data_IF_969207134328
#
_entry.id   IF_969207134328
#
_cell.length_a   1.000
_cell.length_b   1.000
_cell.length_c   1.000
_cell.angle_alpha   90.00
_cell.angle_beta   90.00
_cell.angle_gamma   90.00
#
_symmetry.space_group_name_H-M   'P 1'
#
loop_
_entity.id
_entity.type
_entity.pdbx_description
1 polymer ?
#
# COMPACT_ATOMS: atom_id res chain seq x y z
N UNK A 1 60.29 -43.20 38.55
CA UNK A 1 60.35 -41.77 37.97
C UNK A 1 60.24 -41.95 36.31
N UNK A 2 59.74 -40.29 36.07
CA UNK A 2 59.64 -40.54 34.97
C UNK A 2 59.05 -41.65 34.00
N UNK A 3 57.91 -40.57 33.61
CA UNK A 3 57.15 -39.84 32.30
C UNK A 3 57.73 -40.00 31.03
N UNK A 4 57.66 -40.53 29.87
CA UNK A 4 56.60 -39.38 28.82
C UNK A 4 55.72 -40.26 27.81
N UNK A 5 54.49 -39.98 27.40
CA UNK A 5 53.60 -40.37 25.95
C UNK A 5 54.12 -39.57 25.01
N UNK A 6 53.68 -40.17 23.94
CA UNK A 6 53.53 -39.80 22.56
C UNK A 6 53.52 -40.37 21.25
N UNK A 7 52.01 -40.81 21.33
CA UNK A 7 51.38 -40.01 19.81
C UNK A 7 52.17 -40.31 18.66
N UNK A 8 51.04 -41.34 17.78
CA UNK A 8 51.20 -40.87 16.67
C UNK A 8 50.04 -40.23 15.84
N UNK A 9 50.67 -39.27 15.29
CA UNK A 9 49.39 -38.17 14.86
C UNK A 9 49.45 -38.84 12.97
N UNK A 10 48.34 -39.63 12.63
CA UNK A 10 48.37 -39.15 10.82
C UNK A 10 47.52 -37.91 10.30
N UNK A 11 48.32 -37.22 9.84
CA UNK A 11 47.37 -35.86 10.00
C UNK A 11 46.77 -36.53 8.07
N UNK A 12 45.36 -36.53 8.03
CA UNK A 12 44.80 -36.48 6.96
C UNK A 12 43.87 -35.08 6.84
N UNK A 13 44.40 -34.56 6.08
CA UNK A 13 43.82 -33.32 5.62
C UNK A 13 43.08 -33.28 4.80
N UNK A 14 41.73 -33.77 5.05
CA UNK A 14 40.08 -33.51 4.38
C UNK A 14 40.21 -32.12 3.71
N UNK A 15 40.63 -31.56 2.43
CA UNK A 15 40.30 -30.70 2.06
C UNK A 15 38.53 -30.26 1.61
N UNK A 16 37.42 -30.15 2.66
CA UNK A 16 36.42 -30.03 2.17
C UNK A 16 36.01 -28.68 1.57
N UNK A 17 36.60 -28.49 0.21
CA UNK A 17 35.56 -27.33 -0.82
C UNK A 17 34.56 -27.41 -0.78
N UNK A 18 33.69 -26.44 0.18
CA UNK A 18 32.75 -26.17 0.43
C UNK A 18 32.63 -24.76 -0.67
N UNK A 19 32.46 -25.16 -1.64
CA UNK A 19 32.16 -24.04 -2.78
C UNK A 19 30.49 -23.43 -2.51
N UNK A 20 30.11 -22.79 -1.53
CA UNK A 20 29.30 -22.05 -1.48
C UNK A 20 29.26 -20.74 -2.48
N UNK A 21 28.80 -20.66 -3.83
CA UNK A 21 28.53 -19.62 -4.20
C UNK A 21 27.28 -19.30 -4.32
N UNK A 22 27.03 -17.85 -3.46
CA UNK A 22 25.12 -17.59 -3.36
C UNK A 22 25.17 -17.07 -5.08
N UNK A 23 24.09 -17.77 -5.81
CA UNK A 23 23.25 -17.31 -6.69
C UNK A 23 22.67 -16.28 -6.89
N UNK A 24 23.94 -15.08 -7.57
CA UNK A 24 23.16 -13.96 -8.42
C UNK A 24 22.49 -13.59 -8.35
N UNK A 25 21.75 -14.36 -8.97
CA UNK A 25 19.93 -14.36 -9.33
C UNK A 25 19.27 -14.85 -7.94
N UNK A 26 19.84 -15.17 -7.04
CA UNK A 26 19.07 -15.14 -5.83
C UNK A 26 18.95 -13.62 -4.54
N UNK A 27 20.63 -13.62 -5.12
CA UNK A 27 21.00 -12.25 -4.04
C UNK A 27 19.95 -11.10 -4.45
N UNK A 28 20.16 -11.17 -6.34
CA UNK A 28 19.33 -10.04 -6.95
C UNK A 28 17.83 -10.26 -6.69
N UNK A 29 17.38 -11.33 -6.70
CA UNK A 29 16.25 -11.63 -6.38
C UNK A 29 15.37 -10.97 -5.05
N UNK A 30 16.37 -11.24 -3.83
CA UNK A 30 16.13 -11.43 -2.22
C UNK A 30 16.35 -9.64 -2.12
N UNK A 31 17.58 -8.85 -2.76
CA UNK A 31 17.69 -7.24 -3.32
C UNK A 31 16.89 -6.54 -3.59
N UNK A 32 15.92 -7.46 -4.83
CA UNK A 32 14.84 -6.71 -5.50
C UNK A 32 12.93 -6.81 -4.49
N UNK A 33 13.45 -8.05 -3.79
CA UNK A 33 12.57 -7.90 -2.81
C UNK A 33 12.11 -7.14 -2.05
N UNK A 34 13.16 -6.97 -1.47
CA UNK A 34 13.71 -5.99 -0.21
C UNK A 34 13.67 -4.57 -0.55
N UNK A 35 14.06 -3.99 -1.83
CA UNK A 35 13.58 -2.31 -2.43
C UNK A 35 12.18 -2.36 -2.39
N UNK A 36 11.27 -3.23 -2.56
CA UNK A 36 9.96 -3.13 -2.75
C UNK A 36 9.10 -2.95 -1.96
N UNK A 37 9.53 -3.68 -0.61
CA UNK A 37 8.81 -3.73 0.76
C UNK A 37 9.84 -2.29 1.48
N UNK A 38 10.79 -1.94 0.85
CA UNK A 38 11.27 -0.33 1.52
C UNK A 38 10.71 0.64 0.69
N UNK A 39 10.05 0.32 -0.28
CA UNK A 39 9.13 1.34 -1.32
C UNK A 39 7.85 1.48 -0.60
N UNK A 40 7.20 0.43 -0.09
CA UNK A 40 5.80 -0.06 0.13
C UNK A 40 5.72 0.64 1.26
N UNK A 41 6.92 0.04 2.40
CA UNK A 41 6.75 1.19 3.75
C UNK A 41 5.81 0.01 4.50
N UNK A 42 6.22 -1.78 4.60
CA UNK A 42 5.43 -2.48 5.22
C UNK A 42 5.91 -3.85 5.07
N UNK A 43 6.20 -4.36 6.04
CA UNK A 43 7.08 -6.24 5.78
C UNK A 43 6.14 -6.85 5.22
N UNK A 44 6.94 -7.84 4.74
CA UNK A 44 5.97 -9.22 4.26
C UNK A 44 5.11 -10.01 4.86
N UNK A 45 5.71 -9.96 6.50
CA UNK A 45 4.63 -10.39 7.25
C UNK A 45 3.46 -10.27 7.58
N UNK A 46 3.73 -8.13 7.36
CA UNK A 46 2.93 -7.46 7.98
C UNK A 46 1.02 -8.01 6.90
N UNK A 47 1.98 -8.00 5.19
CA UNK A 47 1.06 -8.38 4.65
C UNK A 47 0.33 -10.10 4.47
N UNK A 48 1.19 -11.14 5.13
CA UNK A 48 0.62 -12.36 4.90
C UNK A 48 -0.17 -12.06 6.52
N UNK A 49 -0.02 -11.80 7.38
CA UNK A 49 -0.87 -11.24 8.70
C UNK A 49 -2.03 -11.07 7.81
N UNK A 50 -2.46 -9.76 7.03
CA UNK A 50 -3.09 -9.19 6.64
C UNK A 50 -4.09 -10.26 5.36
N UNK A 51 -3.47 -11.12 4.79
CA UNK A 51 -3.97 -12.08 3.59
C UNK A 51 -4.85 -13.33 4.45
N UNK A 52 -4.16 -13.91 5.89
CA UNK A 52 -4.67 -14.13 6.48
C UNK A 52 -6.03 -13.99 7.34
N UNK A 53 -5.99 -12.74 7.34
CA UNK A 53 -6.48 -12.64 8.53
C UNK A 53 -8.44 -12.67 7.78
N UNK A 54 -9.65 -13.46 7.90
CA UNK A 54 -10.37 -13.86 7.52
C UNK A 54 -11.86 -12.76 7.59
N UNK A 55 -11.01 -11.52 8.57
CA UNK A 55 -11.99 -10.49 9.21
C UNK A 55 -11.71 -9.36 8.65
N UNK A 56 -10.46 -9.13 7.84
CA UNK A 56 -9.81 -8.09 7.03
C UNK A 56 -10.06 -8.11 5.23
N UNK A 57 -9.56 -9.64 5.08
CA UNK A 57 -9.67 -10.25 3.70
C UNK A 57 -11.03 -11.29 3.12
N UNK A 58 -11.99 -10.35 3.30
CA UNK A 58 -13.09 -11.02 2.98
C UNK A 58 -13.11 -11.65 1.28
N UNK A 59 -12.65 -10.71 0.99
CA UNK A 59 -12.56 -10.61 -0.58
C UNK A 59 -11.49 -12.11 -1.33
N UNK A 60 -11.26 -12.87 -0.11
CA UNK A 60 -9.50 -13.80 -0.65
C UNK A 60 -8.96 -13.07 -1.40
N UNK A 61 -8.25 -11.96 -1.35
CA UNK A 61 -6.91 -11.23 -2.01
C UNK A 61 -5.77 -11.71 -1.57
N UNK A 62 -4.86 -12.33 -2.80
CA UNK A 62 -3.66 -13.21 -2.60
C UNK A 62 -2.53 -12.02 -2.39
N UNK A 63 -1.34 -12.70 -1.59
CA UNK A 63 0.06 -11.61 -1.93
C UNK A 63 0.33 -11.24 -2.38
N UNK A 64 0.19 -11.49 -3.78
CA UNK A 64 0.56 -10.93 -5.15
C UNK A 64 -0.61 -9.81 -5.38
N UNK A 65 -1.91 -10.02 -5.07
CA UNK A 65 -2.87 -8.91 -5.59
C UNK A 65 -2.70 -7.69 -4.46
N UNK A 66 -2.22 -8.07 -3.30
CA UNK A 66 -2.11 -6.79 -2.42
C UNK A 66 -0.67 -6.47 -2.73
N UNK A 67 0.05 -7.11 -2.95
CA UNK A 67 2.01 -6.45 -3.15
C UNK A 67 1.20 -5.35 -4.60
N UNK A 68 0.44 -6.51 -5.47
CA UNK A 68 0.53 -5.21 -6.88
C UNK A 68 -0.26 -3.58 -6.22
N UNK A 69 -1.34 -3.82 -5.37
CA UNK A 69 -2.22 -2.90 -5.07
C UNK A 69 -0.82 -1.84 -3.89
N UNK A 70 0.01 -2.01 -2.98
CA UNK A 70 0.87 -1.42 -2.29
C UNK A 70 1.72 -0.82 -3.00
N UNK A 71 2.05 -1.52 -4.04
CA UNK A 71 3.30 -1.19 -5.38
C UNK A 71 2.69 0.06 -6.07
N UNK A 72 1.61 -0.17 -6.86
CA UNK A 72 0.90 0.68 -7.68
C UNK A 72 0.22 2.09 -6.42
N UNK A 73 0.47 1.88 -5.14
CA UNK A 73 -0.19 3.09 -4.46
C UNK A 73 1.33 3.94 -4.05
N UNK A 74 2.49 3.51 -3.76
CA UNK A 74 3.46 3.95 -3.48
C UNK A 74 4.13 4.32 -4.65
N UNK A 75 4.08 4.17 -6.00
CA UNK A 75 4.03 4.78 -7.37
C UNK A 75 3.49 6.06 -6.89
N UNK A 76 2.23 5.91 -7.36
CA UNK A 76 1.75 7.24 -7.21
C UNK A 76 2.20 8.40 -5.88
N UNK A 77 2.34 8.37 -5.09
CA UNK A 77 2.83 8.47 -4.03
C UNK A 77 4.32 9.52 -4.66
N UNK A 78 5.36 8.37 -5.03
CA UNK A 78 6.82 8.58 -5.23
C UNK A 78 6.35 9.87 -6.34
N UNK A 79 5.84 10.37 -7.08
CA UNK A 79 5.81 11.76 -8.03
C UNK A 79 5.96 13.02 -7.15
N UNK A 80 7.50 13.30 -7.85
CA UNK A 80 8.16 14.08 -7.68
C UNK A 80 7.84 15.71 -7.18
N UNK A 81 6.40 15.83 -7.51
CA UNK A 81 5.63 17.25 -8.14
C UNK A 81 4.07 17.21 -7.32
N UNK A 82 3.98 16.61 -5.53
CA UNK A 82 2.83 17.11 -5.16
C UNK A 82 2.39 18.40 -4.89
N UNK A 83 1.85 18.87 -5.76
CA UNK A 83 0.79 20.20 -5.73
C UNK A 83 -0.44 20.70 -4.80
N UNK A 84 -0.45 20.74 -3.79
CA UNK A 84 -1.87 20.97 -2.93
C UNK A 84 -2.47 21.83 -3.80
N UNK A 85 -3.64 21.79 -3.85
CA UNK A 85 -4.89 23.18 -3.83
C UNK A 85 -4.44 24.32 -3.15
N UNK A 86 -3.77 25.74 -3.32
CA UNK A 86 -4.08 26.28 -2.01
C UNK A 86 -5.70 27.25 -2.41
N UNK A 87 -6.50 27.08 -2.98
CA UNK A 87 -7.52 27.80 -3.13
C UNK A 87 -8.22 26.85 -2.35
N UNK A 88 -8.04 25.57 -1.38
CA UNK A 88 -8.87 25.16 -0.50
C UNK A 88 -7.82 25.10 1.05
N UNK A 89 -6.62 26.10 0.87
CA UNK A 89 -5.38 26.14 1.92
C UNK A 89 -6.29 26.86 3.19
N UNK A 90 -7.91 27.60 3.05
CA UNK A 90 -8.46 27.69 4.49
C UNK A 90 -9.38 26.25 4.51
N UNK A 91 -8.51 25.68 5.42
CA UNK A 91 -9.37 24.19 6.16
C UNK A 91 -8.33 22.91 5.18
N UNK A 92 -7.76 22.41 6.00
CA UNK A 92 -7.87 20.65 5.50
C UNK A 92 -9.05 19.66 6.12
N UNK A 93 -10.11 19.59 5.32
CA UNK A 93 -11.45 18.96 5.59
C UNK A 93 -11.16 17.88 6.32
N UNK A 94 -12.08 17.86 7.45
CA UNK A 94 -11.52 16.95 8.30
C UNK A 94 -13.00 16.56 8.61
N UNK A 95 -13.29 14.91 9.32
CA UNK A 95 -14.47 14.96 9.81
C UNK A 95 -14.43 13.73 10.71
N UNK A 96 -15.33 13.05 10.87
CA UNK A 96 -15.40 11.61 11.94
C UNK A 96 -14.64 10.87 10.85
N UNK A 97 -15.06 10.66 9.83
CA UNK A 97 -14.73 9.46 8.86
C UNK A 97 -13.10 10.22 8.45
N UNK A 98 -13.05 11.14 8.02
CA UNK A 98 -11.61 11.54 7.56
C UNK A 98 -10.69 12.59 8.39
N UNK A 99 -9.48 12.18 8.76
CA UNK A 99 -8.52 13.30 9.32
C UNK A 99 -7.97 14.21 8.48
N UNK A 100 -8.11 14.13 7.30
CA UNK A 100 -7.54 15.05 5.86
C UNK A 100 -8.32 14.75 4.56
N UNK A 101 -8.91 16.07 4.32
CA UNK A 101 -8.94 15.32 2.89
C UNK A 101 -9.16 16.77 1.95
N UNK A 102 -8.09 16.62 1.01
CA UNK A 102 -7.46 17.97 0.43
C UNK A 102 -7.15 17.28 -1.29
N UNK A 103 -7.64 18.48 -2.08
CA UNK A 103 -6.76 18.17 -3.87
C UNK A 103 -5.55 18.45 -3.79
N UNK A 104 -4.84 17.42 -4.86
CA UNK A 104 -3.26 17.08 -4.72
C UNK A 104 -3.25 16.91 -6.07
N UNK A 105 -2.11 17.85 -6.68
CA UNK A 105 -1.80 17.19 -7.85
C UNK A 105 -0.49 16.24 -8.02
N UNK A 106 -0.53 14.92 -8.77
CA UNK A 106 0.23 13.99 -8.53
C UNK A 106 0.44 13.64 -10.15
N UNK A 107 1.49 14.02 -10.99
CA UNK A 107 2.57 14.17 -12.38
C UNK A 107 1.29 14.37 -13.43
N UNK A 108 1.31 15.61 -12.89
CA UNK A 108 -0.27 16.50 -14.01
C UNK A 108 -1.57 15.78 -13.66
N UNK A 109 -1.84 15.15 -12.84
CA UNK A 109 -3.57 14.58 -12.61
C UNK A 109 -3.74 14.96 -11.34
N UNK A 110 -5.30 15.66 -10.99
CA UNK A 110 -5.58 15.92 -9.65
C UNK A 110 -6.04 14.80 -8.96
N UNK A 111 -5.87 14.44 -7.95
CA UNK A 111 -6.54 13.47 -7.04
C UNK A 111 -6.76 13.86 -5.65
N UNK A 112 -7.84 13.33 -5.13
CA UNK A 112 -8.82 13.64 -3.89
C UNK A 112 -7.95 12.44 -2.96
N UNK A 113 -6.77 13.64 -1.92
CA UNK A 113 -6.53 12.59 -1.33
C UNK A 113 -7.27 12.47 -0.31
N UNK A 114 -7.39 11.65 0.91
CA UNK A 114 -8.37 11.33 1.71
C UNK A 114 -7.53 10.41 3.25
N UNK A 115 -7.54 11.03 3.83
CA UNK A 115 -6.97 10.13 5.02
C UNK A 115 -7.80 9.62 5.87
N UNK A 116 -8.19 8.37 5.97
CA UNK A 116 -9.29 7.84 6.80
C UNK A 116 -9.09 8.09 8.39
N UNK A 117 -9.79 8.10 9.19
CA UNK A 117 -9.76 7.40 10.68
C UNK A 117 -10.53 5.74 11.15
N UNK A 118 -10.22 5.61 12.14
CA UNK A 118 -10.01 4.72 13.12
C UNK A 118 -11.52 3.22 12.22
N UNK A 119 -12.05 3.94 11.28
CA UNK A 119 -13.23 3.37 10.75
C UNK A 119 -12.76 2.28 9.47
N UNK A 120 -11.54 2.72 9.04
CA UNK A 120 -10.85 1.72 7.92
C UNK A 120 -10.11 0.68 8.37
N UNK A 121 -9.44 0.37 9.51
CA UNK A 121 -9.09 -0.38 10.29
C UNK A 121 -10.64 -1.47 10.93
N UNK A 122 -11.38 -1.02 10.86
CA UNK A 122 -12.80 -2.03 11.69
C UNK A 122 -12.56 -3.26 10.78
N UNK A 123 -13.21 -4.25 11.02
CA UNK A 123 -13.04 -5.52 10.44
C UNK A 123 -14.62 -5.70 9.70
N UNK A 124 -14.74 -6.27 8.35
CA UNK A 124 -15.94 -6.80 7.66
C UNK A 124 -16.41 -7.44 8.56
N UNK A 125 -18.01 -7.13 8.56
CA UNK A 125 -18.73 -6.48 7.12
C UNK A 125 -19.20 -4.69 7.82
N UNK A 126 -18.72 -4.50 9.46
CA UNK A 126 -18.97 -3.34 10.00
C UNK A 126 -18.06 -2.20 8.69
N UNK A 127 -16.94 -2.52 8.70
CA UNK A 127 -16.44 -1.33 7.57
C UNK A 127 -17.25 -1.17 6.48
N UNK A 128 -18.00 -1.51 6.14
CA UNK A 128 -18.47 -1.27 4.67
C UNK A 128 -19.62 -0.48 5.05
N UNK A 129 -20.52 -0.93 6.47
CA UNK A 129 -21.32 -0.23 6.88
C UNK A 129 -20.91 1.66 7.07
N UNK A 130 -19.60 1.61 7.57
CA UNK A 130 -18.88 2.82 7.80
C UNK A 130 -18.59 3.54 6.45
N UNK A 131 -18.05 2.94 5.62
CA UNK A 131 -17.45 3.23 4.00
C UNK A 131 -18.66 4.00 3.89
N UNK A 132 -20.21 3.39 3.55
CA UNK A 132 -20.92 4.61 2.62
C UNK A 132 -21.41 6.12 3.44
N UNK A 133 -21.28 5.99 5.25
CA UNK A 133 -21.52 7.12 5.76
C UNK A 133 -20.05 8.02 5.28
N UNK A 134 -18.90 7.58 5.27
CA UNK A 134 -18.13 7.84 4.89
C UNK A 134 -18.15 8.94 3.87
N UNK A 135 -18.43 8.00 2.47
CA UNK A 135 -18.55 8.42 1.39
C UNK A 135 -19.45 9.50 1.07
N UNK A 136 -20.45 9.73 2.00
CA UNK A 136 -22.13 10.58 2.06
C UNK A 136 -21.39 11.92 2.21
N UNK A 137 -20.13 12.10 2.87
CA UNK A 137 -19.80 13.40 3.47
C UNK A 137 -18.77 14.12 2.35
N UNK A 138 -18.11 13.42 1.28
CA UNK A 138 -17.18 13.44 0.62
C UNK A 138 -18.03 14.37 -0.50
N UNK A 139 -19.16 14.25 -1.72
CA UNK A 139 -19.28 15.04 -2.73
C UNK A 139 -19.81 16.59 -2.04
N UNK A 140 -20.85 16.67 -1.11
CA UNK A 140 -21.23 18.03 -0.41
C UNK A 140 -19.54 19.33 -0.41
N UNK A 141 -18.58 18.46 -0.15
CA UNK A 141 -17.34 19.18 0.46
C UNK A 141 -16.83 19.25 -0.81
N UNK A 142 -16.80 18.42 -1.92
CA UNK A 142 -15.73 18.26 -2.87
C UNK A 142 -16.01 18.17 -4.64
N UNK A 143 -17.18 17.79 -4.86
CA UNK A 143 -18.14 17.91 -6.17
C UNK A 143 -18.21 18.82 -6.90
N UNK A 144 -17.59 20.43 -5.89
CA UNK A 144 -18.69 21.87 -6.90
C UNK A 144 -17.02 22.31 -7.09
N UNK A 145 -15.52 21.42 -7.09
CA UNK A 145 -14.63 21.77 -7.48
C UNK A 145 -14.28 21.77 -8.71
N UNK A 146 -13.68 22.45 -9.58
CA UNK A 146 -13.24 22.44 -10.88
C UNK A 146 -12.68 20.90 -11.28
N UNK A 147 -11.82 20.53 -10.07
CA UNK A 147 -11.04 19.23 -10.37
C UNK A 147 -11.86 18.12 -10.32
N UNK A 148 -13.04 18.31 -9.92
CA UNK A 148 -13.96 17.45 -9.92
C UNK A 148 -14.99 17.46 -11.01
N UNK A 149 -15.86 18.73 -11.28
CA UNK A 149 -16.98 19.25 -12.35
C UNK A 149 -16.43 19.22 -14.07
N UNK A 150 -14.95 19.02 -14.10
CA UNK A 150 -14.26 18.73 -15.48
C UNK A 150 -14.49 17.66 -15.72
N UNK A 151 -14.58 16.55 -15.14
CA UNK A 151 -15.09 15.18 -15.39
C UNK A 151 -16.61 14.64 -15.39
N UNK A 152 -17.13 14.12 -16.46
CA UNK A 152 -18.64 14.36 -16.31
C UNK A 152 -18.73 12.44 -15.63
N UNK A 153 -17.72 11.63 -15.55
CA UNK A 153 -17.45 10.51 -15.10
C UNK A 153 -17.24 10.42 -13.22
N UNK A 154 -16.74 11.75 -12.94
CA UNK A 154 -15.84 11.86 -11.61
C UNK A 154 -16.35 11.27 -10.20
N UNK A 155 -17.83 11.74 -10.27
CA UNK A 155 -18.70 11.10 -8.90
C UNK A 155 -18.63 9.73 -8.73
N UNK A 156 -18.91 8.63 -10.23
CA UNK A 156 -18.85 7.43 -10.46
C UNK A 156 -17.53 6.45 -10.15
N UNK A 157 -16.95 7.32 -10.79
CA UNK A 157 -15.37 6.73 -10.72
C UNK A 157 -14.47 6.54 -9.63
N UNK A 158 -14.81 8.46 -8.98
CA UNK A 158 -13.94 8.20 -7.43
C UNK A 158 -15.05 7.60 -6.43
N UNK A 159 -16.29 6.78 -6.68
CA UNK A 159 -16.81 6.29 -5.72
C UNK A 159 -16.36 4.44 -5.53
N UNK A 160 -16.37 3.83 -6.89
CA UNK A 160 -15.42 2.81 -7.57
C UNK A 160 -13.98 3.26 -6.73
N UNK A 161 -13.53 4.23 -6.91
CA UNK A 161 -11.87 3.98 -6.81
C UNK A 161 -12.11 3.96 -4.60
N UNK A 162 -13.13 4.85 -4.20
CA UNK A 162 -12.77 4.72 -3.02
C UNK A 162 -13.52 3.18 -2.48
N UNK A 163 -14.40 2.66 -2.70
CA UNK A 163 -15.06 1.38 -2.45
C UNK A 163 -14.19 0.30 -2.81
N UNK A 164 -13.20 0.38 -3.61
CA UNK A 164 -11.89 -0.52 -3.99
C UNK A 164 -10.80 -0.79 -2.66
N UNK A 165 -10.37 1.12 -3.10
CA UNK A 165 -9.58 0.89 -1.09
C UNK A 165 -10.48 0.74 -0.12
N UNK A 166 -11.84 0.70 0.55
CA UNK A 166 -11.92 0.26 1.42
C UNK A 166 -11.89 -1.29 1.55
N UNK A 167 -11.67 -1.84 0.62
CA UNK A 167 -11.56 -3.49 1.00
C UNK A 167 -10.13 -3.74 1.20
N UNK A 168 -8.96 -2.85 1.01
CA UNK A 168 -8.05 -3.10 1.76
C UNK A 168 -7.90 -2.50 3.22
N UNK A 169 -8.67 -1.55 3.54
CA UNK A 169 -8.94 -0.77 4.60
C UNK A 169 -7.59 -0.01 5.16
N UNK A 170 -6.82 -0.38 6.16
CA UNK A 170 -5.60 0.44 6.31
C UNK A 170 -4.40 0.62 5.76
N UNK A 171 -4.38 -1.05 4.95
CA UNK A 171 -3.35 -0.80 4.33
C UNK A 171 -2.17 -0.95 4.09
N UNK A 172 -2.92 0.91 2.87
CA UNK A 172 -2.36 2.47 2.30
C UNK A 172 -3.19 2.83 2.47
N UNK A 173 -2.88 4.40 2.87
CA UNK A 173 -3.77 5.66 3.09
C UNK A 173 -2.38 6.24 2.69
N UNK A 174 -3.20 7.95 2.24
CA UNK A 174 -4.00 8.03 2.28
C UNK A 174 -5.44 7.49 0.82
N UNK A 175 -6.15 7.55 1.13
CA UNK A 175 -6.74 6.98 -0.10
C UNK A 175 -7.00 7.83 -1.07
N UNK A 176 -6.42 7.61 -2.42
CA UNK A 176 -6.07 8.84 -3.59
C UNK A 176 -7.21 8.67 -4.65
N UNK A 177 -8.63 9.49 -5.65
CA UNK A 177 -8.88 9.30 -5.90
C UNK A 177 -8.95 10.71 -7.02
N UNK A 178 -8.84 9.63 -8.32
CA UNK A 178 -8.77 10.37 -9.64
C UNK A 178 -9.94 10.37 -10.15
N UNK A 179 -9.97 11.49 -10.22
CA UNK A 179 -11.89 12.12 -11.03
C UNK A 179 -11.24 12.30 -12.80
N UNK A 180 -10.15 11.93 -12.84
CA UNK A 180 -10.09 11.73 -14.38
C UNK A 180 -10.15 10.27 -14.93
N UNK A 181 -10.02 9.30 -14.08
CA UNK A 181 -10.44 7.60 -15.40
C UNK A 181 -11.44 7.56 -15.41
N UNK A 182 -11.44 6.61 -16.47
CA UNK A 182 -12.42 5.99 -17.25
C UNK A 182 -12.89 4.86 -16.95
N UNK A 183 -11.96 3.37 -15.98
CA UNK A 183 -12.42 2.63 -15.65
C UNK A 183 -11.08 2.26 -14.49
N UNK A 184 -11.14 1.11 -13.86
CA UNK A 184 -11.01 1.05 -12.50
C UNK A 184 -10.53 -0.67 -12.60
N UNK A 185 -8.87 -1.07 -12.15
CA UNK A 185 -8.29 -1.87 -11.56
C UNK A 185 -8.97 -2.52 -10.12
N UNK A 186 -9.60 -3.59 -10.21
CA UNK A 186 -10.01 -4.25 -9.18
C UNK A 186 -9.09 -4.95 -8.00
N UNK A 187 -8.09 -4.48 -9.01
CA UNK A 187 -6.34 -5.24 -7.82
C UNK A 187 -6.01 -3.55 -7.33
N UNK A 188 -5.57 -2.60 -8.25
CA UNK A 188 -4.90 -1.97 -7.68
C UNK A 188 -5.59 -0.32 -7.40
N UNK A 189 -7.11 -0.47 -7.61
CA UNK A 189 -7.71 0.77 -7.42
C UNK A 189 -7.94 1.78 -7.97
N UNK A 190 -7.19 2.11 -9.30
CA UNK A 190 -6.92 3.17 -9.85
C UNK A 190 -6.97 2.62 -11.74
#
# INVERSE_FOLDING_TARGET
MKKQILSAFAVVTAISIVVITPTTALADDIKYSQSIYEKIGMDRSEIVSWVQDSRQNVYGKTEDEVMQYLIASAEEERSSNIQTDNAITRGSWSNQWFSRGVWIARDGMWSLSLQPTWWAAAATPTRYYYAESAWATIPPQFSSSRHWTAYPTASKMMKEQFDCHVRYGTLKTPYNLEPSRTSISQITCN
#
